data_IF_640216351250
#
_entry.id   IF_640216351250
#
_cell.length_a   1.000
_cell.length_b   1.000
_cell.length_c   1.000
_cell.angle_alpha   90.00
_cell.angle_beta   90.00
_cell.angle_gamma   90.00
#
_symmetry.space_group_name_H-M   'P 1'
#
loop_
_entity.id
_entity.type
_entity.pdbx_description
1 polymer ?
#
# COMPACT_ATOMS: atom_id res chain seq x y z
N UNK A 1 2.56 8.21 31.25
CA UNK A 1 3.85 8.26 29.84
C UNK A 1 3.30 8.04 28.80
N UNK A 2 3.29 8.05 27.61
CA UNK A 2 2.79 7.87 26.60
C UNK A 2 3.83 6.49 26.39
N UNK A 3 3.04 5.23 25.73
CA UNK A 3 3.52 4.55 25.98
C UNK A 3 4.38 4.40 24.65
N UNK A 4 5.95 3.98 24.70
CA UNK A 4 6.85 4.27 23.42
C UNK A 4 6.61 3.08 22.44
N UNK A 5 5.66 1.94 22.07
CA UNK A 5 5.97 1.24 21.76
C UNK A 5 4.34 1.57 20.85
N UNK A 6 3.48 1.94 21.52
CA UNK A 6 2.76 2.77 21.01
C UNK A 6 2.92 3.52 19.74
N UNK A 7 3.25 4.85 20.30
CA UNK A 7 4.12 5.91 19.37
C UNK A 7 4.84 5.10 18.53
N UNK A 8 5.75 4.15 18.08
CA UNK A 8 6.57 3.80 17.21
C UNK A 8 5.49 2.85 16.54
N UNK A 9 4.42 2.30 16.94
CA UNK A 9 3.36 1.70 15.93
C UNK A 9 2.59 2.76 15.15
N UNK A 10 2.32 3.74 15.61
CA UNK A 10 1.75 4.88 14.64
C UNK A 10 2.77 5.09 13.56
N UNK A 11 4.06 5.33 13.68
CA UNK A 11 4.63 5.34 12.70
C UNK A 11 5.47 4.78 12.00
N UNK A 12 5.34 3.10 12.59
CA UNK A 12 5.54 2.07 11.09
C UNK A 12 3.95 2.19 10.73
N UNK A 13 2.79 2.54 11.04
CA UNK A 13 1.71 2.70 9.75
C UNK A 13 2.17 3.62 9.14
N UNK A 14 2.18 4.92 9.69
CA UNK A 14 2.33 5.84 8.22
C UNK A 14 3.81 5.60 7.38
N UNK A 15 4.67 4.81 7.87
CA UNK A 15 6.07 4.26 7.27
C UNK A 15 5.62 3.59 6.21
N UNK A 16 5.10 2.19 6.23
CA UNK A 16 4.16 1.49 5.78
C UNK A 16 2.96 1.16 4.41
N UNK A 17 2.10 2.89 4.68
CA UNK A 17 1.56 3.54 4.06
C UNK A 17 1.94 4.39 2.78
N UNK A 18 3.22 4.44 3.53
CA UNK A 18 4.04 5.59 2.38
C UNK A 18 5.13 4.75 1.79
N UNK A 19 5.00 3.65 1.71
CA UNK A 19 6.15 2.50 1.36
C UNK A 19 5.01 1.77 0.56
N UNK A 20 4.12 1.40 0.31
CA UNK A 20 2.68 1.05 -0.43
C UNK A 20 2.81 1.78 -1.29
N UNK A 21 2.38 3.08 -1.69
CA UNK A 21 2.32 4.34 -2.92
C UNK A 21 3.84 3.80 -3.79
N UNK A 22 4.91 3.91 -3.40
CA UNK A 22 6.30 3.70 -4.26
C UNK A 22 6.04 1.95 -4.57
N UNK A 23 5.34 0.89 -3.99
CA UNK A 23 5.15 -0.68 -4.89
C UNK A 23 4.31 -0.32 -5.88
N UNK A 24 3.21 0.79 -5.14
CA UNK A 24 2.04 1.12 -6.49
C UNK A 24 2.32 1.55 -7.67
N UNK A 25 3.36 2.24 -7.42
CA UNK A 25 3.61 3.08 -8.80
C UNK A 25 4.46 2.05 -9.65
N UNK A 26 5.54 1.54 -8.99
CA UNK A 26 6.11 -0.11 -9.86
C UNK A 26 5.10 -0.41 -10.39
N UNK A 27 4.10 -1.14 -9.60
CA UNK A 27 3.30 -2.19 -10.37
C UNK A 27 2.15 -1.28 -10.90
N UNK A 28 2.23 -0.27 -11.39
CA UNK A 28 1.15 0.38 -12.26
C UNK A 28 2.00 0.32 -13.54
N UNK A 29 3.36 0.88 -13.63
CA UNK A 29 4.66 1.18 -14.68
C UNK A 29 4.26 -0.62 -15.74
N UNK A 30 4.60 -1.45 -14.64
CA UNK A 30 4.63 -2.85 -15.20
C UNK A 30 3.44 -3.55 -15.69
N UNK A 31 2.28 -3.20 -14.92
CA UNK A 31 0.63 -3.73 -15.64
C UNK A 31 0.91 -3.22 -16.70
N UNK A 32 1.03 -1.46 -17.03
CA UNK A 32 1.49 -1.01 -18.39
C UNK A 32 2.15 -1.70 -19.02
N UNK A 33 3.39 -1.99 -18.92
CA UNK A 33 4.14 -2.84 -19.70
C UNK A 33 3.67 -3.95 -20.08
N UNK A 34 3.17 -5.12 -19.21
CA UNK A 34 2.24 -5.75 -19.37
C UNK A 34 0.42 -5.52 -20.21
N UNK A 35 0.18 -4.53 -20.45
CA UNK A 35 -0.72 -4.36 -21.30
C UNK A 35 -0.23 -4.18 -22.77
N UNK A 36 0.73 -3.17 -22.96
CA UNK A 36 1.23 -3.41 -24.21
C UNK A 36 1.97 -4.57 -24.81
N UNK A 37 2.06 -5.74 -23.76
CA UNK A 37 2.60 -6.67 -24.39
C UNK A 37 1.09 -7.75 -24.62
N UNK A 38 0.05 -7.52 -24.14
CA UNK A 38 -1.12 -7.91 -24.58
C UNK A 38 -1.14 -9.36 -23.63
N UNK A 39 -0.11 -9.15 -22.42
CA UNK A 39 0.04 -10.20 -21.60
C UNK A 39 -1.69 -10.11 -20.58
N UNK A 40 -3.02 -10.45 -20.69
CA UNK A 40 -4.29 -10.22 -20.26
C UNK A 40 -4.16 -10.89 -18.79
N UNK A 41 -3.98 -12.16 -18.87
CA UNK A 41 -3.70 -12.66 -17.17
C UNK A 41 -3.19 -11.59 -16.22
N UNK A 42 -1.80 -11.12 -16.76
CA UNK A 42 -0.53 -10.71 -16.16
C UNK A 42 -1.64 -8.90 -15.46
N UNK A 43 -1.81 -8.80 -16.42
CA UNK A 43 -2.45 -7.22 -16.30
C UNK A 43 -3.54 -7.21 -15.25
N UNK A 44 -4.55 -8.26 -15.11
CA UNK A 44 -5.52 -8.52 -14.43
C UNK A 44 -5.34 -8.78 -12.76
N UNK A 45 -4.01 -9.78 -12.76
CA UNK A 45 -3.50 -9.58 -11.77
C UNK A 45 -2.67 -8.38 -10.86
N UNK A 46 -1.82 -8.08 -11.83
CA UNK A 46 -1.40 -6.90 -11.56
C UNK A 46 -2.34 -5.60 -10.99
N UNK A 47 -3.50 -5.68 -11.23
CA UNK A 47 -4.74 -5.03 -11.17
C UNK A 47 -5.19 -5.08 -9.72
N UNK A 48 -5.53 -6.49 -9.63
CA UNK A 48 -5.86 -6.94 -8.10
C UNK A 48 -5.08 -6.59 -7.31
N UNK A 49 -3.68 -7.22 -7.40
CA UNK A 49 -2.53 -6.38 -6.33
C UNK A 49 -2.28 -4.92 -6.07
N UNK A 50 -2.52 -4.21 -6.96
CA UNK A 50 -3.12 -2.32 -7.05
C UNK A 50 -3.92 -2.20 -5.75
N UNK A 51 -5.09 -2.92 -6.11
CA UNK A 51 -6.40 -2.98 -5.48
C UNK A 51 -5.98 -3.26 -3.68
N UNK A 52 -5.25 -4.41 -3.81
CA UNK A 52 -5.07 -4.78 -2.32
C UNK A 52 -3.96 -3.85 -1.76
N UNK A 53 -3.05 -3.05 -2.49
CA UNK A 53 -2.36 -2.28 -1.75
C UNK A 53 -2.81 -1.09 -1.00
N UNK A 54 -3.81 -0.78 -2.15
CA UNK A 54 -4.46 0.45 -1.79
C UNK A 54 -5.01 0.55 -0.73
N UNK A 55 -6.15 -1.20 -0.68
CA UNK A 55 -6.83 -1.25 0.76
C UNK A 55 -5.48 -1.39 2.22
N UNK A 56 -4.87 -2.17 1.61
CA UNK A 56 -3.37 -2.49 2.56
C UNK A 56 -3.19 -0.30 3.28
N UNK A 57 -3.54 0.65 2.46
CA UNK A 57 -3.31 1.41 3.08
C UNK A 57 -3.58 2.45 3.42
N UNK A 58 -5.25 2.03 3.24
CA UNK A 58 -5.92 2.58 3.81
C UNK A 58 -6.21 2.31 5.01
N UNK A 59 -6.23 0.58 5.66
CA UNK A 59 -6.20 0.40 6.87
C UNK A 59 -5.23 0.79 7.37
N UNK A 60 -3.81 0.85 7.11
CA UNK A 60 -2.67 1.49 7.82
C UNK A 60 -2.81 2.73 8.04
N UNK A 61 -3.78 3.97 7.61
CA UNK A 61 -4.13 5.10 7.98
C UNK A 61 -5.02 5.17 8.77
N UNK A 62 -5.83 3.87 8.49
CA UNK A 62 -6.71 4.22 9.76
C UNK A 62 -6.41 3.71 11.13
N UNK A 63 -5.56 2.74 11.16
CA UNK A 63 -4.94 2.18 12.21
C UNK A 63 -4.45 3.16 13.22
N UNK A 64 -3.29 4.06 12.14
CA UNK A 64 -2.63 5.14 12.73
C UNK A 64 -3.44 6.34 13.22
N UNK A 65 -4.29 6.62 12.75
CA UNK A 65 -5.60 7.54 13.34
C UNK A 65 -6.16 7.15 14.65
N UNK A 66 -6.56 6.14 14.59
CA UNK A 66 -6.91 5.11 15.76
C UNK A 66 -5.84 5.30 16.89
N UNK A 67 -5.02 5.25 16.76
CA UNK A 67 -3.95 5.43 17.79
C UNK A 67 -3.98 6.82 18.63
N UNK A 68 -3.48 8.07 17.85
CA UNK A 68 -3.95 8.95 17.53
C UNK A 68 -5.14 9.71 18.57
N UNK A 69 -6.02 9.30 18.17
CA UNK A 69 -7.20 9.19 18.88
C UNK A 69 -6.82 9.50 20.59
#
# INVERSE_FOLDING_TARGET
>A
MVDKQILKLSKLCEHWANHNEAHKESYIKWRDIAKEKELTSVVENLNKAIEMIDKSTEYLISAKDDISE
#
